data_IF_140136529871
#
_entry.id   IF_140136529871
#
_cell.length_a   1.000
_cell.length_b   1.000
_cell.length_c   1.000
_cell.angle_alpha   90.00
_cell.angle_beta   90.00
_cell.angle_gamma   90.00
#
_symmetry.space_group_name_H-M   'P 1'
#
loop_
_entity.id
_entity.type
_entity.pdbx_description
1 polymer ?
#
# COMPACT_ATOMS: atom_id res chain seq x y z
N UNK A 1 -16.70 10.91 12.00
CA UNK A 1 -16.47 11.98 11.37
C UNK A 1 -15.50 11.36 9.86
N UNK A 2 -16.37 11.18 9.01
CA UNK A 2 -15.80 10.45 7.78
C UNK A 2 -15.07 11.24 6.90
N UNK A 3 -14.19 10.31 6.43
CA UNK A 3 -12.78 10.69 5.26
C UNK A 3 -13.14 11.07 4.35
N UNK A 4 -12.82 12.25 3.47
CA UNK A 4 -12.97 12.19 2.15
C UNK A 4 -11.92 11.61 1.71
N UNK A 5 -12.26 10.63 0.85
CA UNK A 5 -10.97 9.84 0.29
C UNK A 5 -10.89 11.29 -1.65
N UNK A 6 -10.13 11.62 -0.94
CA UNK A 6 -9.74 12.66 -2.42
C UNK A 6 -8.87 11.96 -3.50
N UNK A 7 -9.75 11.31 -4.44
CA UNK A 7 -9.07 9.99 -5.49
C UNK A 7 -9.64 11.25 -6.47
N UNK A 8 -9.00 11.46 -7.68
CA UNK A 8 -9.13 12.28 -9.00
C UNK A 8 -9.34 10.98 -9.75
N UNK A 9 -10.39 11.38 -10.43
CA UNK A 9 -11.16 10.82 -11.64
C UNK A 9 -11.04 11.73 -12.89
N UNK A 10 -10.32 10.87 -13.67
CA UNK A 10 -9.66 11.05 -14.94
C UNK A 10 -10.79 10.33 -15.66
N UNK A 11 -11.36 11.41 -17.17
CA UNK A 11 -11.90 10.57 -18.23
C UNK A 11 -11.19 10.27 -19.51
N UNK A 12 -10.73 9.00 -20.32
CA UNK A 12 -9.81 9.06 -20.96
C UNK A 12 -10.76 7.98 -21.89
N UNK A 13 -10.71 8.28 -23.27
CA UNK A 13 -11.57 7.38 -24.53
C UNK A 13 -12.38 6.47 -23.84
N UNK A 14 -13.19 6.99 -23.00
CA UNK A 14 -14.58 6.21 -22.59
C UNK A 14 -14.27 5.58 -20.88
N UNK A 15 -12.76 5.46 -20.22
CA UNK A 15 -12.47 4.98 -19.21
C UNK A 15 -12.09 5.87 -17.97
N UNK A 16 -12.72 5.14 -17.10
CA UNK A 16 -12.67 6.11 -15.84
C UNK A 16 -10.95 5.47 -15.07
N UNK A 17 -10.25 6.84 -14.96
CA UNK A 17 -8.89 6.18 -13.78
C UNK A 17 -9.03 6.83 -12.79
N UNK A 18 -9.06 5.99 -11.66
CA UNK A 18 -9.16 5.56 -10.56
C UNK A 18 -7.44 6.38 -9.92
N UNK A 19 -7.26 7.58 -10.20
CA UNK A 19 -5.66 7.61 -9.43
C UNK A 19 -5.97 7.79 -8.23
N UNK A 20 -5.19 7.25 -7.35
CA UNK A 20 -4.73 7.28 -6.15
C UNK A 20 -3.56 7.86 -5.26
N UNK A 21 -2.80 8.74 -5.99
CA UNK A 21 -1.97 9.77 -5.88
C UNK A 21 -1.95 10.74 -4.36
N UNK A 22 -2.84 10.91 -3.94
CA UNK A 22 -3.56 11.66 -2.97
C UNK A 22 -4.24 10.47 -1.44
N UNK A 23 -3.65 9.76 -1.83
CA UNK A 23 -3.95 8.45 -0.98
C UNK A 23 -2.69 8.52 -0.61
N UNK A 24 -1.16 9.55 0.35
CA UNK A 24 -0.01 9.42 0.25
C UNK A 24 0.64 9.02 1.99
N UNK A 25 -0.83 9.29 2.83
CA UNK A 25 -0.38 9.28 3.92
C UNK A 25 0.71 8.11 4.65
N UNK A 26 1.58 8.19 5.38
CA UNK A 26 2.16 7.45 6.29
C UNK A 26 2.00 7.53 7.66
N UNK A 27 1.76 6.37 8.39
CA UNK A 27 1.95 6.21 9.77
C UNK A 27 2.54 4.85 10.15
N UNK A 28 3.65 5.78 11.19
CA UNK A 28 4.23 4.57 11.78
C UNK A 28 4.27 4.20 13.32
N UNK A 29 4.23 3.46 13.92
CA UNK A 29 3.96 3.28 14.89
C UNK A 29 5.03 1.91 15.77
N UNK A 30 6.25 3.20 16.34
CA UNK A 30 7.05 2.11 16.34
C UNK A 30 7.34 1.53 18.26
N UNK A 31 6.32 1.47 18.55
CA UNK A 31 6.25 0.62 19.48
C UNK A 31 5.44 -0.68 18.77
N UNK A 32 4.63 -0.89 18.46
CA UNK A 32 4.02 -2.02 17.53
C UNK A 32 5.01 -2.43 16.36
N UNK A 33 5.92 -1.43 15.99
CA UNK A 33 7.11 -1.74 14.44
C UNK A 33 5.84 -2.11 14.06
N UNK A 34 4.75 -1.22 13.29
CA UNK A 34 4.29 -1.54 12.19
C UNK A 34 3.98 -0.20 11.55
N UNK A 35 3.67 0.12 10.60
CA UNK A 35 3.30 1.33 9.70
C UNK A 35 1.93 1.09 8.85
N UNK A 36 0.78 2.10 8.90
CA UNK A 36 -0.03 2.25 7.66
C UNK A 36 0.23 3.24 6.50
N UNK A 37 0.34 2.53 5.39
CA UNK A 37 0.70 2.99 4.27
C UNK A 37 -0.33 3.26 2.94
N UNK A 38 -0.35 4.63 2.47
CA UNK A 38 -1.68 5.16 1.44
C UNK A 38 -0.77 4.54 0.35
N UNK A 39 -2.16 3.50 -0.50
CA UNK A 39 -1.42 2.57 -1.87
C UNK A 39 -0.84 3.73 -2.81
N UNK A 40 -1.31 5.24 -2.82
CA UNK A 40 -0.75 6.45 -3.92
C UNK A 40 1.44 6.83 -3.38
N UNK A 41 1.64 6.43 -2.57
CA UNK A 41 3.25 6.60 -2.07
C UNK A 41 3.57 5.76 -3.60
N UNK A 42 5.35 5.97 -3.91
CA UNK A 42 6.35 5.28 -3.69
C UNK A 42 6.71 4.59 -2.88
N UNK A 43 7.79 3.85 -3.52
CA UNK A 43 8.80 3.10 -2.25
C UNK A 43 9.97 3.76 -2.07
N UNK A 44 10.30 4.68 -2.44
CA UNK A 44 11.59 5.27 -1.76
C UNK A 44 10.97 6.32 -1.02
N UNK A 45 9.71 7.22 -0.83
CA UNK A 45 9.14 8.01 0.50
C UNK A 45 8.85 6.93 1.84
N UNK A 46 8.62 6.12 1.23
CA UNK A 46 8.17 4.91 2.65
C UNK A 46 9.26 4.63 3.21
N UNK A 47 10.37 4.53 2.28
CA UNK A 47 11.65 4.15 2.89
C UNK A 47 12.51 5.09 3.80
N UNK A 48 12.75 6.18 2.90
CA UNK A 48 12.82 7.71 3.83
C UNK A 48 12.66 7.41 4.95
N UNK A 49 11.18 7.29 4.87
CA UNK A 49 10.50 7.82 6.18
C UNK A 49 11.01 6.46 7.73
N UNK A 50 10.85 5.17 7.11
CA UNK A 50 11.16 4.23 8.45
C UNK A 50 12.80 3.81 8.69
N UNK A 51 13.19 4.41 7.55
CA UNK A 51 14.99 4.55 7.75
C UNK A 51 15.02 5.90 9.01
N UNK A 52 14.56 6.82 8.93
CA UNK A 52 14.64 7.88 10.07
C UNK A 52 14.52 7.56 11.43
N UNK A 53 13.56 6.14 11.42
CA UNK A 53 13.86 5.57 12.82
C UNK A 53 14.35 4.29 13.03
N UNK A 54 15.38 4.06 12.15
CA UNK A 54 16.31 3.22 12.17
C UNK A 54 15.73 1.42 11.81
N UNK A 55 13.96 1.90 10.72
CA UNK A 55 13.58 0.52 10.61
C UNK A 55 13.51 0.65 9.32
N UNK A 56 13.28 -0.78 8.72
CA UNK A 56 13.27 -1.04 7.44
C UNK A 56 11.98 -2.09 6.85
N UNK A 57 11.39 -2.17 5.67
CA UNK A 57 11.03 -2.77 5.08
C UNK A 57 10.80 -3.54 3.70
N UNK A 58 10.66 -5.07 3.79
CA UNK A 58 11.42 -5.87 2.38
C UNK A 58 10.46 -5.26 1.14
N UNK A 59 10.75 -4.72 0.24
CA UNK A 59 10.26 -4.28 -0.56
C UNK A 59 11.33 -4.12 -2.42
N UNK A 60 10.63 -3.49 -2.99
CA UNK A 60 12.05 -3.65 -4.28
C UNK A 60 13.08 -2.87 -4.25
N UNK A 61 13.79 -2.37 -5.14
CA UNK A 61 14.65 -1.46 -5.04
C UNK A 61 15.00 -0.15 -6.17
N UNK A 62 13.94 -0.19 -7.13
CA UNK A 62 13.56 1.24 -7.86
C UNK A 62 12.79 1.68 -7.12
N UNK A 63 13.30 3.30 -7.12
CA UNK A 63 12.71 4.18 -6.06
C UNK A 63 11.06 5.07 -6.44
N UNK A 64 11.09 4.95 -7.61
CA UNK A 64 10.00 5.77 -7.96
C UNK A 64 8.65 4.24 -8.28
N UNK A 65 8.84 2.83 -8.03
CA UNK A 65 7.26 2.07 -7.98
C UNK A 65 6.80 2.52 -6.92
N UNK A 66 5.13 2.65 -7.47
CA UNK A 66 4.00 2.53 -6.48
C UNK A 66 3.92 1.71 -5.63
N UNK A 67 3.77 2.10 -4.36
CA UNK A 67 3.19 0.80 -3.02
C UNK A 67 2.08 0.23 -3.58
N UNK A 68 1.39 0.37 -4.18
CA UNK A 68 0.00 -0.47 -4.25
C UNK A 68 -0.12 -1.29 -5.03
N UNK A 69 0.69 -1.04 -6.52
CA UNK A 69 1.11 -2.12 -7.35
C UNK A 69 2.47 -2.95 -7.04
N UNK A 70 3.28 -2.90 -5.99
CA UNK A 70 4.53 -3.83 -5.67
C UNK A 70 4.01 -4.46 -4.81
N UNK A 71 3.25 -4.02 -3.95
CA UNK A 71 3.21 -5.26 -3.01
C UNK A 71 2.04 -5.92 -3.13
N UNK A 72 0.58 -5.73 -4.20
CA UNK A 72 -0.01 -6.57 -4.75
C UNK A 72 0.68 -7.58 -5.33
N UNK A 73 1.52 -6.89 -6.28
CA UNK A 73 2.66 -7.98 -7.02
C UNK A 73 3.39 -8.82 -6.22
N UNK A 74 3.01 -8.68 -5.13
CA UNK A 74 4.39 -9.58 -4.13
C UNK A 74 5.41 -8.79 -3.51
N UNK A 75 6.06 -7.88 -4.80
CA UNK A 75 7.17 -6.74 -3.99
C UNK A 75 9.00 -7.82 -4.03
N UNK A 76 9.84 -7.61 -4.48
CA UNK A 76 10.62 -8.68 -4.52
C UNK A 76 11.90 -7.71 -4.22
N UNK A 77 12.79 -7.46 -3.59
CA UNK A 77 14.03 -6.94 -3.53
C UNK A 77 15.03 -7.82 -2.37
N UNK A 78 16.12 -6.81 -2.04
CA UNK A 78 17.35 -7.12 -1.26
C UNK A 78 17.13 -7.66 0.21
N UNK A 79 16.00 -7.39 0.73
CA UNK A 79 15.72 -7.68 2.23
C UNK A 79 14.63 -9.06 1.97
N UNK A 80 14.34 -9.60 1.05
CA UNK A 80 12.92 -10.56 1.03
C UNK A 80 13.49 -12.15 1.30
N UNK A 81 15.25 -12.52 1.07
CA UNK A 81 15.82 -13.73 1.44
C UNK A 81 15.71 -14.13 3.02
N UNK A 82 15.68 -13.08 3.59
CA UNK A 82 15.63 -13.15 5.56
C UNK A 82 13.74 -12.91 5.78
N UNK A 83 13.21 -11.81 4.96
CA UNK A 83 12.09 -11.27 5.52
C UNK A 83 10.89 -11.77 4.39
N UNK A 84 10.96 -12.71 3.56
CA UNK A 84 9.95 -12.67 2.55
C UNK A 84 9.45 -11.70 1.63
N UNK A 85 8.40 -11.28 1.27
CA UNK A 85 8.01 -10.90 0.15
C UNK A 85 6.98 -9.33 0.59
N UNK A 86 7.19 -8.71 -0.07
CA UNK A 86 6.39 -7.46 0.80
C UNK A 86 4.86 -7.85 1.43
N UNK A 87 4.77 -8.68 0.28
CA UNK A 87 2.92 -9.32 0.42
C UNK A 87 3.36 -10.39 1.58
N UNK A 88 4.32 -10.74 2.49
CA UNK A 88 4.21 -11.33 3.16
C UNK A 88 4.38 -10.38 4.51
N UNK A 89 4.57 -9.60 4.68
CA UNK A 89 4.65 -8.13 5.96
C UNK A 89 3.20 -7.35 5.56
N UNK A 90 1.84 -8.04 5.20
CA UNK A 90 0.58 -7.34 5.24
C UNK A 90 0.25 -7.53 6.21
N UNK A 91 -0.55 -6.93 7.27
CA UNK A 91 -0.87 -7.14 8.46
C UNK A 91 -2.69 -6.85 8.14
N UNK A 92 -3.20 -6.10 7.76
CA UNK A 92 -4.46 -5.37 7.21
C UNK A 92 -4.44 -4.61 5.88
N UNK A 93 -5.32 -4.10 5.10
CA UNK A 93 -5.56 -3.39 4.12
C UNK A 93 -7.05 -3.23 4.15
N UNK A 94 -7.47 -1.84 4.22
CA UNK A 94 -8.37 -0.99 3.11
C UNK A 94 -8.78 -1.15 1.91
N UNK A 95 -9.87 -1.64 2.08
CA UNK A 95 -10.32 -1.95 0.11
C UNK A 95 -11.48 -1.77 -0.11
N UNK A 96 -11.53 -0.69 -1.12
CA UNK A 96 -12.76 -0.48 -1.87
C UNK A 96 -13.40 -1.56 -2.58
N UNK A 97 -14.47 -2.09 -2.38
CA UNK A 97 -15.19 -3.19 -3.05
C UNK A 97 -16.12 -2.44 -3.75
N UNK A 98 -16.71 -3.27 -5.46
CA UNK A 98 -17.53 -3.21 -6.01
C UNK A 98 -18.73 -3.70 -5.84
N UNK A 99 -19.29 -3.97 -5.05
CA UNK A 99 -20.64 -5.13 -4.29
C UNK A 99 -21.64 -4.86 -4.58
N UNK A 100 -22.94 -5.45 -5.02
CA UNK A 100 -24.45 -5.16 -5.03
C UNK A 100 -24.63 -5.60 -3.91
N UNK A 101 -24.01 -6.20 -2.93
CA UNK A 101 -24.54 -6.66 -1.45
C UNK A 101 -23.71 -6.34 -0.71
N UNK A 102 -23.71 -5.86 0.45
CA UNK A 102 -22.69 -5.57 1.70
C UNK A 102 -22.96 -6.99 2.33
N UNK A 103 -21.35 -7.54 2.61
CA UNK A 103 -21.17 -8.41 3.46
C UNK A 103 -19.18 -8.60 3.97
N UNK A 104 -19.57 -8.79 4.86
CA UNK A 104 -17.71 -8.94 5.31
C UNK A 104 -17.00 -10.05 5.20
N UNK A 105 -15.54 -9.85 4.42
CA UNK A 105 -14.72 -10.77 3.67
C UNK A 105 -13.41 -10.92 4.65
N UNK A 106 -13.43 -11.77 5.79
CA UNK A 106 -12.25 -11.71 6.03
C UNK A 106 -10.96 -11.88 5.38
N UNK A 107 -11.29 -13.49 4.52
CA UNK A 107 -10.89 -14.18 3.30
C UNK A 107 -9.89 -12.90 2.18
N UNK A 108 -10.27 -11.89 1.89
CA UNK A 108 -9.86 -11.48 1.25
C UNK A 108 -8.16 -10.93 1.20
N UNK A 109 -7.79 -10.86 2.25
CA UNK A 109 -6.21 -10.71 2.57
C UNK A 109 -5.82 -11.45 1.68
N UNK A 110 -5.88 -13.18 1.90
CA UNK A 110 -5.23 -13.94 0.76
C UNK A 110 -5.37 -13.74 -0.51
N UNK A 111 -6.40 -12.42 -1.34
CA UNK A 111 -5.82 -12.57 -2.44
C UNK A 111 -5.11 -11.35 -2.89
N UNK A 112 -4.88 -10.69 -1.98
CA UNK A 112 -3.39 -8.95 -2.31
C UNK A 112 -2.49 -9.18 -1.92
#
# INVERSE_FOLDING_TARGET
>A
MQPLYTTILQIINSYLIVDLVNLNKIIIDITSQTAVIGTGNVIDKFYYEVNQLEFAFPAGTCPYVGVGGLIMGGGLGNLNRKFGLSSDNILDAQIVLVVYNVKNYPELLWAI
#
